data_IF_824647533823
#
_entry.id   IF_824647533823
#
_cell.length_a   1.000
_cell.length_b   1.000
_cell.length_c   1.000
_cell.angle_alpha   90.00
_cell.angle_beta   90.00
_cell.angle_gamma   90.00
#
_symmetry.space_group_name_H-M   'P 1'
#
loop_
_entity.id
_entity.type
_entity.pdbx_description
1 polymer ?
#
# COMPACT_ATOMS: atom_id res chain seq x y z
N UNK A 1 10.08 -12.94 15.03
CA UNK A 1 10.76 -14.24 14.81
C UNK A 1 9.93 -14.50 13.70
N UNK A 2 10.58 -14.72 12.72
CA UNK A 2 9.90 -15.17 11.47
C UNK A 2 9.15 -15.86 11.32
N UNK A 3 7.44 -15.97 11.00
CA UNK A 3 6.48 -17.26 11.23
C UNK A 3 7.12 -18.60 10.24
N UNK A 4 6.57 -19.52 11.05
CA UNK A 4 7.07 -20.75 10.06
C UNK A 4 5.94 -21.55 9.43
N UNK A 5 6.40 -21.90 8.31
CA UNK A 5 5.51 -22.10 7.38
C UNK A 5 5.92 -23.58 6.09
N UNK A 6 4.85 -24.45 5.96
CA UNK A 6 5.44 -25.67 5.83
C UNK A 6 5.58 -25.79 3.50
N UNK A 7 6.43 -25.39 3.13
CA UNK A 7 6.60 -25.50 1.14
C UNK A 7 5.58 -26.03 0.67
N UNK A 8 4.96 -26.60 1.50
CA UNK A 8 3.40 -27.04 0.76
C UNK A 8 2.44 -26.19 -0.05
N UNK A 9 2.48 -24.84 1.39
CA UNK A 9 1.99 -23.39 1.12
C UNK A 9 2.68 -22.40 0.33
N UNK A 10 3.99 -22.75 0.06
CA UNK A 10 4.89 -21.69 -0.99
C UNK A 10 4.79 -22.30 -2.02
N UNK A 11 4.41 -23.26 -3.13
CA UNK A 11 4.43 -23.87 -4.16
C UNK A 11 4.32 -23.09 -5.62
N UNK A 12 3.52 -22.26 -5.32
CA UNK A 12 2.90 -21.48 -6.32
C UNK A 12 2.88 -19.99 -5.87
N UNK A 13 2.71 -18.87 -7.13
CA UNK A 13 2.34 -17.63 -6.50
C UNK A 13 1.65 -17.18 -5.32
N UNK A 14 0.38 -17.98 -5.82
CA UNK A 14 -1.03 -17.56 -5.32
C UNK A 14 -0.37 -17.82 -3.06
N UNK A 15 0.07 -18.91 -3.56
CA UNK A 15 0.72 -19.65 -2.27
C UNK A 15 0.94 -18.39 -1.39
N UNK A 16 2.54 -18.01 -2.05
CA UNK A 16 3.30 -17.29 -1.30
C UNK A 16 2.51 -15.86 -1.37
N UNK A 17 1.70 -15.30 -2.18
CA UNK A 17 1.02 -14.30 -1.59
C UNK A 17 0.18 -13.99 -0.85
N UNK A 18 -0.51 -15.69 0.06
CA UNK A 18 -1.80 -15.58 0.93
C UNK A 18 -0.51 -15.75 1.73
N UNK A 19 0.53 -16.28 2.29
CA UNK A 19 1.97 -16.43 2.88
C UNK A 19 1.60 -14.89 3.54
N UNK A 20 2.51 -14.18 2.16
CA UNK A 20 3.04 -12.41 2.42
C UNK A 20 2.16 -11.87 2.86
N UNK A 21 0.84 -11.63 2.30
CA UNK A 21 0.14 -11.04 3.09
C UNK A 21 -0.42 -11.43 4.85
N UNK A 22 -0.53 -12.65 4.75
CA UNK A 22 -0.62 -12.59 5.97
C UNK A 22 0.21 -12.49 7.08
N UNK A 23 2.01 -12.58 6.88
CA UNK A 23 2.62 -11.66 7.69
C UNK A 23 2.71 -10.51 7.87
N UNK A 24 2.46 -9.77 6.98
CA UNK A 24 2.20 -8.38 6.95
C UNK A 24 1.41 -7.79 7.48
N UNK A 25 -0.10 -8.42 7.40
CA UNK A 25 -1.08 -8.01 8.37
C UNK A 25 -1.06 -8.46 9.28
N UNK A 26 -0.31 -9.40 9.97
CA UNK A 26 -0.33 -10.04 11.32
C UNK A 26 0.79 -9.38 11.95
N UNK A 27 1.37 -8.89 11.45
CA UNK A 27 2.41 -7.91 11.98
C UNK A 27 2.17 -6.80 12.71
N UNK A 28 2.86 -6.29 14.27
CA UNK A 28 2.83 -5.32 14.41
C UNK A 28 3.23 -3.85 14.30
N UNK A 29 2.01 -3.12 13.74
CA UNK A 29 2.03 -2.12 13.10
C UNK A 29 2.46 -0.44 13.53
N UNK A 30 3.38 0.31 13.33
CA UNK A 30 4.47 0.40 12.00
C UNK A 30 5.29 -0.90 12.80
N UNK A 31 6.08 -1.43 11.83
CA UNK A 31 7.21 -2.47 11.95
C UNK A 31 8.17 -1.45 11.77
N UNK A 32 9.39 -1.85 13.10
CA UNK A 32 10.73 -1.09 12.76
C UNK A 32 11.63 -2.00 11.72
N UNK A 33 10.82 -3.37 10.97
CA UNK A 33 11.77 -3.96 9.99
C UNK A 33 11.40 -3.11 8.60
N UNK A 34 12.30 -2.77 8.00
CA UNK A 34 11.80 -1.92 6.73
C UNK A 34 10.85 -2.69 5.17
N UNK A 35 11.81 -3.65 4.99
CA UNK A 35 11.25 -4.94 4.43
C UNK A 35 9.28 -5.06 4.69
N UNK A 36 9.12 -4.89 6.24
CA UNK A 36 7.57 -5.00 5.97
C UNK A 36 6.81 -4.01 6.24
N UNK A 37 7.30 -2.92 6.47
CA UNK A 37 6.56 -1.80 6.56
C UNK A 37 6.51 -1.16 5.42
N UNK A 38 7.68 -1.50 4.15
CA UNK A 38 7.79 -1.24 3.12
C UNK A 38 6.45 -2.05 2.24
N UNK A 39 6.81 -3.24 2.46
CA UNK A 39 5.78 -4.01 1.99
C UNK A 39 4.20 -4.13 2.41
N UNK A 40 3.93 -3.74 3.68
CA UNK A 40 2.32 -3.40 4.51
C UNK A 40 2.14 -2.19 3.67
N UNK A 41 2.57 -0.92 3.90
CA UNK A 41 2.32 0.25 2.81
C UNK A 41 1.85 0.34 1.55
N UNK A 42 2.81 -0.65 0.81
CA UNK A 42 2.49 -1.22 -0.94
C UNK A 42 1.41 -1.65 -0.70
N UNK A 43 1.26 -2.97 0.01
CA UNK A 43 0.38 -3.56 -0.67
C UNK A 43 -1.36 -3.08 -0.35
N UNK A 44 -1.50 -2.32 1.16
CA UNK A 44 -2.86 -1.55 1.37
C UNK A 44 -2.78 -0.78 0.71
N UNK A 45 -2.22 0.53 -0.16
CA UNK A 45 -2.23 1.37 -1.10
C UNK A 45 -2.64 0.33 -2.36
N UNK A 46 -2.33 -0.68 -2.49
CA UNK A 46 -3.25 -1.18 -3.32
C UNK A 46 -4.76 -1.80 -3.05
N UNK A 47 -4.45 -2.46 -2.15
CA UNK A 47 -6.05 -3.12 -1.46
C UNK A 47 -6.84 -1.95 -1.31
N UNK A 48 -6.71 -1.00 -0.98
CA UNK A 48 -7.93 -0.33 -1.02
C UNK A 48 -8.07 0.90 -1.93
N UNK A 49 -7.09 0.75 -2.82
CA UNK A 49 -7.40 1.47 -4.31
C UNK A 49 -8.29 0.47 -4.83
N UNK A 50 -8.06 -0.66 -4.89
CA UNK A 50 -8.88 -1.79 -5.86
C UNK A 50 -10.21 -1.70 -5.00
N UNK A 51 -10.58 -1.61 -3.90
CA UNK A 51 -12.13 -1.76 -3.35
C UNK A 51 -12.58 -0.43 -3.14
N UNK A 52 -12.30 0.90 -2.91
CA UNK A 52 -12.81 1.96 -3.29
C UNK A 52 -11.99 3.44 -3.58
N UNK A 53 -10.61 3.15 -3.88
CA UNK A 53 -9.95 4.20 -4.49
C UNK A 53 -9.68 4.72 -3.47
N UNK A 54 -9.18 6.30 -3.89
CA UNK A 54 -7.98 6.83 -3.02
C UNK A 54 -8.80 7.44 -1.55
N UNK A 55 -10.42 7.33 -1.73
CA UNK A 55 -11.17 7.74 -0.78
C UNK A 55 -10.78 6.72 0.41
N UNK A 56 -10.92 5.75 0.28
CA UNK A 56 -10.95 4.42 0.98
C UNK A 56 -9.71 4.32 1.54
N UNK A 57 -8.64 4.10 0.71
CA UNK A 57 -7.53 4.35 1.31
C UNK A 57 -7.30 5.72 2.51
N UNK A 58 -7.46 7.02 2.44
CA UNK A 58 -6.95 8.31 3.53
C UNK A 58 -8.24 7.81 4.60
N UNK A 59 -9.49 7.17 4.19
CA UNK A 59 -9.85 6.74 5.72
C UNK A 59 -9.30 6.15 6.61
N UNK A 60 -9.15 4.59 5.49
CA UNK A 60 -8.46 3.78 6.57
C UNK A 60 -7.30 3.81 7.39
N UNK A 61 -6.18 4.90 6.44
CA UNK A 61 -4.76 5.14 6.60
C UNK A 61 -4.72 6.37 7.14
N UNK A 62 -5.59 7.12 7.74
CA UNK A 62 -5.95 8.35 8.33
C UNK A 62 -4.70 8.88 9.60
N UNK A 63 -5.32 7.58 10.71
CA UNK A 63 -4.27 7.93 11.96
C UNK A 63 -3.14 7.46 11.47
N UNK A 64 -2.51 6.18 10.38
CA UNK A 64 -1.31 6.28 10.56
C UNK A 64 -0.48 7.66 9.52
N UNK A 65 -1.23 7.69 8.84
CA UNK A 65 -0.26 9.32 8.26
C UNK A 65 -0.50 10.60 8.61
N UNK A 66 -1.64 10.60 10.11
CA UNK A 66 -1.75 11.60 10.99
C UNK A 66 -0.06 11.59 11.87
N UNK A 67 -0.05 10.21 12.32
CA UNK A 67 0.79 10.05 13.16
C UNK A 67 2.46 9.93 12.30
N UNK A 68 2.87 10.03 11.47
CA UNK A 68 3.57 9.75 10.39
C UNK A 68 4.20 11.22 9.95
N UNK A 69 2.92 11.79 9.60
CA UNK A 69 3.20 13.13 9.18
C UNK A 69 3.04 12.44 7.13
N UNK A 70 2.36 13.28 6.58
CA UNK A 70 1.94 13.41 5.41
C UNK A 70 3.22 13.59 4.42
N UNK A 71 3.91 14.43 4.74
CA UNK A 71 5.33 14.19 4.11
C UNK A 71 6.20 12.61 3.94
N UNK A 72 6.04 12.87 5.22
CA UNK A 72 6.98 11.38 4.93
C UNK A 72 6.84 10.22 4.56
N UNK A 73 4.98 9.74 5.16
CA UNK A 73 4.43 8.69 4.49
C UNK A 73 4.03 8.80 3.15
N UNK A 74 3.72 10.17 2.26
CA UNK A 74 4.02 9.79 0.49
C UNK A 74 5.40 9.74 -0.29
N UNK A 75 6.63 9.93 0.82
CA UNK A 75 7.89 9.87 0.49
C UNK A 75 8.00 7.77 1.06
N UNK A 76 7.94 7.23 1.92
CA UNK A 76 8.14 6.53 2.11
C UNK A 76 7.09 5.49 1.21
N UNK A 77 5.55 5.85 0.98
CA UNK A 77 5.00 4.99 0.19
C UNK A 77 5.73 5.12 -1.33
N UNK A 78 5.85 6.37 -1.82
CA UNK A 78 6.42 6.46 -3.27
C UNK A 78 7.91 5.67 -3.07
N UNK A 79 8.92 5.79 -2.33
CA UNK A 79 10.05 4.75 -2.69
C UNK A 79 9.52 3.63 -2.56
N UNK A 80 8.70 3.06 -1.75
CA UNK A 80 8.60 1.37 -1.74
C UNK A 80 7.62 0.77 -3.00
N UNK A 81 6.83 2.18 -4.08
CA UNK A 81 6.33 1.95 -5.11
C UNK A 81 7.73 1.44 -6.32
N UNK A 82 8.31 2.42 -6.19
CA UNK A 82 9.82 2.56 -6.99
C UNK A 82 10.24 0.98 -6.56
N UNK A 83 10.87 1.01 -5.33
CA UNK A 83 11.24 -0.26 -5.17
C UNK A 83 10.94 -1.70 -5.88
N UNK A 84 9.51 -1.61 -5.86
CA UNK A 84 9.29 -2.93 -6.72
C UNK A 84 8.85 -2.22 -8.42
N UNK A 85 9.55 -1.31 -8.91
CA UNK A 85 9.03 -1.37 -10.45
C UNK A 85 8.22 -0.28 -10.83
N UNK A 86 6.91 0.27 -9.88
CA UNK A 86 6.00 0.57 -10.23
C UNK A 86 6.10 2.27 -9.94
N UNK A 87 7.26 3.06 -10.59
CA UNK A 87 7.77 4.43 -10.80
C UNK A 87 6.02 4.80 -11.68
N UNK A 88 5.84 4.81 -12.35
CA UNK A 88 4.60 5.62 -12.56
C UNK A 88 3.03 5.81 -11.41
N UNK A 89 3.02 4.98 -10.32
CA UNK A 89 2.38 4.60 -9.28
C UNK A 89 2.73 5.39 -7.85
N UNK A 90 4.33 5.25 -8.13
CA UNK A 90 4.80 6.58 -7.38
C UNK A 90 4.83 8.19 -7.74
N UNK A 91 4.78 8.34 -9.27
CA UNK A 91 4.34 9.58 -9.63
C UNK A 91 2.67 9.75 -9.35
N UNK A 92 1.67 9.28 -9.19
CA UNK A 92 0.31 9.71 -8.78
C UNK A 92 0.24 9.83 -7.56
N UNK A 93 1.15 9.16 -6.38
CA UNK A 93 1.32 9.08 -5.10
C UNK A 93 2.29 10.57 -4.86
N UNK A 94 3.24 11.42 -5.03
CA UNK A 94 3.61 12.32 -5.08
C UNK A 94 2.33 13.12 -5.52
N UNK A 95 2.10 13.08 -6.75
CA UNK A 95 1.08 14.15 -7.55
C UNK A 95 -0.54 14.53 -6.99
N UNK A 96 -0.29 13.64 -6.09
CA UNK A 96 -1.94 13.51 -5.29
C UNK A 96 -2.25 13.41 -3.79
N UNK A 97 -1.27 12.94 -3.78
CA UNK A 97 -1.14 12.78 -1.84
C UNK A 97 -1.47 13.38 -1.21
N UNK A 98 -0.60 14.79 -0.93
CA UNK A 98 -0.23 15.60 0.29
C UNK A 98 -1.25 16.66 -0.54
N UNK A 99 -2.20 16.92 -1.17
CA UNK A 99 -3.36 17.97 -1.54
C UNK A 99 -4.60 17.52 -1.53
N UNK A 100 -4.75 15.43 -1.32
CA UNK A 100 -5.73 15.07 -1.08
C UNK A 100 -5.64 15.10 0.46
N UNK A 101 -4.69 14.91 1.05
CA UNK A 101 -4.82 14.57 2.64
C UNK A 101 -5.06 15.85 3.09
N UNK A 102 -4.78 17.52 2.49
CA UNK A 102 -5.20 18.56 2.93
C UNK A 102 -6.38 18.50 2.90
N UNK A 103 -7.61 18.26 1.86
CA UNK A 103 -8.68 18.26 1.38
C UNK A 103 -9.17 17.31 2.52
N UNK A 104 -8.70 16.09 2.51
CA UNK A 104 -9.36 15.42 3.43
C UNK A 104 -9.32 15.61 5.14
N UNK A 105 -8.59 16.21 5.35
CA UNK A 105 -8.73 16.89 7.03
C UNK A 105 -9.02 17.93 6.90
N UNK A 106 -9.68 19.04 5.98
CA UNK A 106 -10.57 20.41 5.99
C UNK A 106 -12.02 19.59 5.92
N UNK A 107 -12.39 18.15 5.40
CA UNK A 107 -13.48 17.95 5.33
C UNK A 107 -14.19 17.81 7.25
N UNK A 108 -13.58 17.49 8.14
CA UNK A 108 -13.81 17.28 9.18
C UNK A 108 -14.50 18.84 9.73
N UNK A 109 -14.17 19.64 9.20
CA UNK A 109 -14.52 21.15 9.57
C UNK A 109 -15.42 22.27 8.31
N UNK A 110 -15.22 21.56 7.51
CA UNK A 110 -16.13 22.56 6.42
C UNK A 110 -16.45 21.34 5.51
N UNK A 111 -17.75 21.14 5.04
CA UNK A 111 -18.40 20.31 4.53
C UNK A 111 -18.78 21.48 2.93
N UNK A 112 -18.05 22.29 2.90
CA UNK A 112 -18.03 23.54 1.75
C UNK A 112 -17.00 22.58 0.78
N UNK A 113 -15.78 21.94 1.30
CA UNK A 113 -15.00 21.60 0.34
C UNK A 113 -14.89 20.19 -0.14
N UNK A 114 -16.16 19.90 -0.02
CA UNK A 114 -16.65 18.39 -0.24
C UNK A 114 -16.62 18.43 -1.97
N UNK A 115 -16.67 18.85 -2.53
CA UNK A 115 -16.57 19.26 -4.35
C UNK A 115 -15.27 19.01 -4.74
N UNK A 116 -14.62 20.08 -4.08
CA UNK A 116 -13.18 20.05 -3.99
C UNK A 116 -12.30 18.68 -3.91
N UNK A 117 -12.93 18.50 -2.86
CA UNK A 117 -11.92 17.14 -2.64
C UNK A 117 -12.28 15.60 -3.61
N UNK A 118 -13.88 15.55 -4.13
CA UNK A 118 -14.40 14.58 -4.46
C UNK A 118 -13.91 14.95 -6.08
N UNK A 119 -13.38 15.93 -6.43
CA UNK A 119 -12.67 16.29 -7.71
C UNK A 119 -11.59 15.71 -7.64
N UNK A 120 -11.07 15.69 -7.11
CA UNK A 120 -9.18 15.62 -6.72
C UNK A 120 -9.42 14.07 -6.74
N UNK A 121 -10.10 13.16 -5.66
CA UNK A 121 -10.47 11.63 -5.61
C UNK A 121 -10.38 11.26 -7.28
N UNK A 122 -11.23 11.71 -8.28
CA UNK A 122 -12.24 10.89 -9.32
C UNK A 122 -10.37 11.25 -10.17
N UNK A 123 -9.66 12.61 -10.05
CA UNK A 123 -8.86 12.80 -10.98
C UNK A 123 -7.39 11.62 -10.50
N UNK A 124 -7.46 11.30 -9.38
CA UNK A 124 -6.38 10.66 -8.40
C UNK A 124 -6.55 8.73 -8.93
N UNK A 125 -7.51 8.58 -8.44
CA UNK A 125 -8.48 7.42 -9.38
C UNK A 125 -8.66 7.10 -10.72
N UNK A 126 -8.69 7.92 -11.46
CA UNK A 126 -8.52 8.20 -13.52
C UNK A 126 -7.11 7.99 -13.67
N UNK A 127 -5.95 8.70 -12.61
CA UNK A 127 -4.60 8.35 -12.91
C UNK A 127 -4.21 7.18 -12.54
N UNK A 128 -4.58 6.53 -11.45
CA UNK A 128 -4.55 4.63 -10.83
C UNK A 128 -5.01 4.24 -11.94
N UNK A 129 -6.32 3.82 -12.38
CA UNK A 129 -6.88 3.23 -13.47
C UNK A 129 -6.41 3.59 -14.64
N UNK A 130 -5.59 4.13 -15.32
CA UNK A 130 -5.50 4.33 -16.70
C UNK A 130 -3.88 3.65 -16.60
N UNK A 131 -2.93 3.03 -15.47
CA UNK A 131 -2.52 1.92 -15.53
C UNK A 131 -2.39 0.81 -15.60
N UNK A 132 -3.88 0.44 -15.74
CA UNK A 132 -4.19 -0.99 -16.50
C UNK A 132 -3.84 -2.52 -15.22
N UNK A 133 -4.26 -1.89 -13.91
CA UNK A 133 -3.88 -3.06 -12.81
C UNK A 133 -2.73 -3.64 -12.44
N UNK A 134 -1.20 -2.94 -12.97
CA UNK A 134 -0.34 -3.41 -13.66
C UNK A 134 0.49 -4.08 -11.60
N UNK A 135 0.12 -3.03 -10.86
CA UNK A 135 0.46 -3.03 -9.59
C UNK A 135 0.39 -4.29 -8.60
N UNK A 136 -0.83 -4.94 -9.47
CA UNK A 136 -1.06 -6.33 -8.37
C UNK A 136 -0.13 -7.53 -9.13
N UNK A 137 0.71 -7.33 -10.63
CA UNK A 137 1.49 -8.68 -10.70
C UNK A 137 3.35 -7.63 -10.36
N UNK A 138 3.42 -6.46 -10.26
CA UNK A 138 4.64 -6.17 -9.34
C UNK A 138 4.55 -6.72 -8.27
N UNK A 139 3.21 -6.27 -7.25
CA UNK A 139 3.57 -6.84 -5.72
C UNK A 139 3.85 -8.58 -6.02
N UNK A 140 3.28 -9.21 -7.16
CA UNK A 140 3.71 -10.54 -6.86
C UNK A 140 4.31 -11.15 -7.17
N UNK A 141 5.14 -10.18 -8.08
CA UNK A 141 6.74 -10.47 -8.23
C UNK A 141 7.46 -10.19 -7.18
N UNK A 142 7.51 -9.18 -6.60
CA UNK A 142 8.12 -8.82 -5.39
C UNK A 142 7.99 -9.89 -4.00
N UNK A 143 6.58 -10.13 -3.62
CA UNK A 143 6.67 -11.12 -2.82
C UNK A 143 7.24 -12.37 -3.23
N UNK A 144 7.40 -12.64 -4.24
CA UNK A 144 8.11 -13.94 -4.64
C UNK A 144 9.65 -13.90 -4.27
N UNK A 145 10.19 -12.77 -4.71
CA UNK A 145 11.34 -12.39 -4.14
C UNK A 145 11.58 -12.22 -2.46
N UNK A 146 10.98 -11.66 -1.49
CA UNK A 146 11.32 -11.86 -0.51
C UNK A 146 10.49 -12.54 0.81
N UNK A 147 9.53 -13.37 0.12
CA UNK A 147 8.89 -14.37 0.91
C UNK A 147 9.73 -15.23 1.47
N UNK A 148 11.29 -15.34 1.02
CA UNK A 148 11.98 -16.21 2.46
C UNK A 148 12.72 -15.44 3.51
N UNK A 149 12.92 -14.39 3.19
CA UNK A 149 13.21 -12.63 3.76
C UNK A 149 12.41 -12.90 5.39
N UNK A 150 10.97 -13.48 4.96
CA UNK A 150 9.73 -13.25 5.45
C UNK A 150 9.44 -14.18 6.74
N UNK A 151 9.76 -15.62 6.22
CA UNK A 151 9.01 -16.66 6.47
C UNK A 151 10.20 -18.08 6.66
N UNK A 152 10.33 -17.97 7.37
CA UNK A 152 10.92 -19.57 7.88
C UNK A 152 10.56 -20.97 6.77
N UNK A 153 10.85 -21.58 6.04
CA UNK A 153 10.50 -22.41 5.00
C UNK A 153 10.41 -23.79 6.14
N UNK A 154 9.58 -24.71 6.02
CA UNK A 154 10.02 -26.37 6.88
C UNK A 154 9.77 -27.17 5.42
N UNK A 155 10.82 -28.11 5.27
CA UNK A 155 10.57 -28.94 4.30
C UNK A 155 9.54 -30.13 4.31
N UNK A 156 8.76 -30.35 5.31
CA UNK A 156 7.77 -30.99 5.69
C UNK A 156 6.58 -30.69 6.04
#
# INVERSE_FOLDING_TARGET
>A
MKPKMKRKGLMNNDGIWNAVTKVICEHDFPSEEETIYESFIVFHYFAELESGGHEMFLTWFSDHIKKAGIKKYSIDLAGGLEKIGADDYAEIVKKHLDPLWHLYLALETDESIEHEFYKLIEKADNDYHQLNGRLAQLLEAHFVKIHTDLIEVLEN
#
